data_IF_171083753201
#
_entry.id   IF_171083753201
#
_cell.length_a   1.000
_cell.length_b   1.000
_cell.length_c   1.000
_cell.angle_alpha   90.00
_cell.angle_beta   90.00
_cell.angle_gamma   90.00
#
_symmetry.space_group_name_H-M   'P 1'
#
loop_
_entity.id
_entity.type
_entity.pdbx_description
1 polymer ?
#
# COMPACT_ATOMS: atom_id res chain seq x y z
N UNK A 1 -9.36 -31.41 -41.77
CA UNK A 1 -9.35 -31.77 -40.11
C UNK A 1 -7.77 -31.47 -39.16
N UNK A 2 -7.47 -30.70 -40.52
CA UNK A 2 -6.42 -30.06 -39.53
C UNK A 2 -6.56 -28.58 -39.03
N UNK A 3 -7.45 -27.64 -39.87
CA UNK A 3 -8.04 -26.11 -38.93
C UNK A 3 -8.48 -26.55 -37.79
N UNK A 4 -8.91 -27.13 -37.34
CA UNK A 4 -9.33 -27.87 -35.85
C UNK A 4 -8.58 -28.20 -34.32
N UNK A 5 -6.88 -28.23 -35.35
CA UNK A 5 -6.00 -28.23 -34.04
C UNK A 5 -5.08 -27.34 -33.48
N UNK A 6 -5.21 -25.83 -34.27
CA UNK A 6 -4.36 -24.89 -33.87
C UNK A 6 -5.18 -23.69 -32.83
N UNK A 7 -6.46 -24.10 -33.05
CA UNK A 7 -7.04 -23.27 -32.32
C UNK A 7 -7.24 -23.86 -30.63
N UNK A 8 -6.63 -24.33 -30.20
CA UNK A 8 -6.39 -25.06 -28.95
C UNK A 8 -5.24 -24.34 -27.96
N UNK A 9 -3.90 -23.48 -28.47
CA UNK A 9 -3.26 -22.77 -27.79
C UNK A 9 -4.37 -21.52 -27.77
N UNK A 10 -4.43 -21.58 -26.51
CA UNK A 10 -4.98 -20.41 -25.17
C UNK A 10 -3.40 -19.46 -25.38
N UNK A 11 -3.47 -18.53 -26.27
CA UNK A 11 -2.49 -17.77 -26.29
C UNK A 11 -2.46 -16.89 -25.25
N UNK A 12 -1.50 -16.91 -24.70
CA UNK A 12 -0.81 -16.14 -23.33
C UNK A 12 -1.55 -14.49 -23.49
N UNK A 13 -0.70 -14.14 -24.86
CA UNK A 13 -1.41 -12.64 -25.33
C UNK A 13 -2.96 -12.70 -25.26
N UNK A 14 -3.61 -13.63 -25.72
CA UNK A 14 -5.00 -13.36 -25.60
C UNK A 14 -5.94 -13.17 -23.98
N UNK A 15 -5.16 -14.29 -22.89
CA UNK A 15 -5.71 -13.83 -21.94
C UNK A 15 -5.05 -12.59 -21.27
N UNK A 16 -3.51 -12.24 -21.25
CA UNK A 16 -3.17 -10.94 -21.06
C UNK A 16 -4.20 -9.54 -21.40
N UNK A 17 -4.81 -9.71 -22.73
CA UNK A 17 -5.57 -8.71 -23.63
C UNK A 17 -6.93 -8.96 -22.51
N UNK A 18 -7.71 -10.07 -21.84
CA UNK A 18 -8.63 -10.44 -21.61
C UNK A 18 -8.90 -9.67 -20.11
N UNK A 19 -7.46 -9.60 -19.18
CA UNK A 19 -6.92 -9.33 -18.49
C UNK A 19 -6.96 -7.59 -18.12
N UNK A 20 -6.35 -7.57 -19.03
CA UNK A 20 -6.10 -5.62 -19.69
C UNK A 20 -7.44 -4.85 -19.77
N UNK A 21 -8.43 -6.11 -20.19
CA UNK A 21 -10.02 -5.16 -20.19
C UNK A 21 -10.76 -5.28 -19.10
N UNK A 22 -10.43 -6.37 -17.75
CA UNK A 22 -11.04 -6.38 -16.37
C UNK A 22 -10.47 -5.30 -16.01
N UNK A 23 -9.15 -5.17 -16.00
CA UNK A 23 -8.52 -4.47 -15.09
C UNK A 23 -9.05 -2.97 -15.78
N UNK A 24 -9.53 -2.46 -16.22
CA UNK A 24 -10.39 -1.90 -16.76
C UNK A 24 -11.67 -0.77 -16.08
N UNK A 25 -11.98 -2.51 -15.75
CA UNK A 25 -13.51 -2.02 -14.78
C UNK A 25 -13.25 -2.02 -13.20
N UNK A 26 -11.48 -1.97 -12.64
CA UNK A 26 -11.37 -1.80 -11.52
C UNK A 26 -11.44 -0.07 -11.43
N UNK A 27 -12.02 0.23 -10.54
CA UNK A 27 -12.29 1.62 -9.79
C UNK A 27 -10.99 1.80 -9.38
N UNK A 28 -10.05 2.38 -10.05
CA UNK A 28 -8.77 2.80 -9.51
C UNK A 28 -9.08 3.52 -8.68
N UNK A 29 -8.12 4.67 -7.38
CA UNK A 29 -8.35 6.07 -6.74
C UNK A 29 -7.51 6.51 -7.66
N UNK A 30 -8.67 7.79 -7.08
CA UNK A 30 -7.86 9.14 -8.04
C UNK A 30 -6.87 9.33 -7.45
N UNK A 31 -6.10 9.97 -7.90
CA UNK A 31 -4.62 10.22 -7.37
C UNK A 31 -4.45 11.72 -6.33
N UNK A 32 -5.50 12.20 -6.63
CA UNK A 32 -5.91 13.20 -5.19
C UNK A 32 -5.92 12.59 -4.45
N UNK A 33 -7.38 11.27 -4.15
CA UNK A 33 -7.95 11.33 -2.86
C UNK A 33 -6.68 10.06 -2.49
N UNK A 34 -5.90 9.13 -2.79
CA UNK A 34 -4.37 8.86 -2.65
C UNK A 34 -3.49 9.67 -1.70
N UNK A 35 -3.40 10.72 -2.12
CA UNK A 35 -2.59 12.05 -1.89
C UNK A 35 -3.17 12.27 -0.40
N UNK A 36 -4.67 12.75 -0.15
CA UNK A 36 -5.39 12.88 0.83
C UNK A 36 -4.72 12.10 1.85
N UNK A 37 -5.15 10.79 1.44
CA UNK A 37 -5.16 9.48 2.48
C UNK A 37 -3.43 9.07 3.49
N UNK A 38 -2.32 9.76 2.09
CA UNK A 38 -0.89 9.25 2.58
C UNK A 38 -0.95 10.18 3.11
N UNK A 39 -0.67 11.98 2.83
CA UNK A 39 -0.70 12.62 3.88
C UNK A 39 -1.56 12.98 5.27
N UNK A 40 -2.33 12.82 5.14
CA UNK A 40 -3.07 11.96 6.49
C UNK A 40 -2.16 11.52 7.57
N UNK A 41 -1.93 9.90 6.97
CA UNK A 41 -0.95 8.83 7.33
C UNK A 41 0.19 9.00 8.13
N UNK A 42 0.98 10.57 7.10
CA UNK A 42 2.39 10.86 7.35
C UNK A 42 2.24 11.78 8.57
N UNK A 43 1.47 12.65 8.21
CA UNK A 43 1.12 13.42 9.61
C UNK A 43 0.29 12.71 10.99
N UNK A 44 -0.12 11.64 10.94
CA UNK A 44 -0.26 10.95 11.91
C UNK A 44 0.96 10.06 12.66
N UNK A 45 1.70 9.69 11.62
CA UNK A 45 2.92 8.69 12.25
C UNK A 45 3.97 9.85 12.80
N UNK A 46 4.30 10.82 12.05
CA UNK A 46 4.72 11.99 12.74
C UNK A 46 4.53 12.36 14.08
N UNK A 47 3.09 12.34 14.34
CA UNK A 47 2.57 13.03 15.72
C UNK A 47 2.82 12.01 16.75
N UNK A 48 2.90 10.26 16.04
CA UNK A 48 3.18 9.52 16.99
C UNK A 48 4.52 9.05 17.46
N UNK A 49 5.34 9.42 16.11
CA UNK A 49 6.57 9.56 16.65
C UNK A 49 7.07 10.59 17.72
N UNK A 50 6.89 11.65 17.52
CA UNK A 50 7.03 12.50 18.55
C UNK A 50 6.25 12.36 20.24
N UNK A 51 4.89 11.57 20.27
CA UNK A 51 4.70 10.93 21.14
C UNK A 51 5.64 10.16 22.02
N UNK A 52 5.97 9.53 21.28
CA UNK A 52 6.98 8.51 21.89
C UNK A 52 8.43 8.33 22.33
N UNK A 53 8.85 9.70 21.27
CA UNK A 53 10.11 10.19 21.85
C UNK A 53 10.06 11.46 23.27
N UNK A 54 9.17 12.13 23.19
CA UNK A 54 8.60 12.52 24.76
C UNK A 54 8.21 11.62 25.61
N UNK A 55 8.01 10.54 25.26
CA UNK A 55 7.61 9.06 26.44
C UNK A 55 8.78 8.53 26.61
N UNK A 56 10.19 8.24 26.13
CA UNK A 56 11.00 7.77 26.36
C UNK A 56 12.10 8.44 26.91
N UNK A 57 11.87 9.76 26.51
CA UNK A 57 12.70 10.75 27.63
C UNK A 57 11.87 10.76 29.03
N UNK A 58 11.00 10.84 28.88
CA UNK A 58 10.06 10.85 30.05
C UNK A 58 10.51 9.90 30.97
N UNK A 59 10.51 8.67 30.56
CA UNK A 59 10.75 7.40 31.14
C UNK A 59 12.19 7.51 31.81
N UNK A 60 13.37 7.40 30.59
CA UNK A 60 14.66 7.65 30.52
C UNK A 60 15.12 8.68 32.06
N UNK A 61 14.26 9.99 32.24
CA UNK A 61 14.63 10.61 33.39
C UNK A 61 13.45 10.36 34.52
N UNK A 62 12.70 10.01 34.58
CA UNK A 62 12.34 9.09 35.60
C UNK A 62 12.97 7.65 36.40
N UNK A 63 13.56 6.89 35.89
CA UNK A 63 14.57 5.89 35.97
C UNK A 63 15.70 6.47 35.97
N UNK A 64 16.41 7.48 35.78
CA UNK A 64 17.50 8.19 36.13
C UNK A 64 17.39 8.38 37.74
N UNK A 65 15.48 9.21 37.97
CA UNK A 65 15.81 9.79 39.20
C UNK A 65 15.90 8.60 40.75
N UNK A 66 15.16 7.46 40.15
CA UNK A 66 14.96 5.99 40.80
C UNK A 66 16.40 5.42 41.37
N UNK A 67 17.10 5.73 40.09
CA UNK A 67 18.36 5.27 40.16
C UNK A 67 19.59 5.64 40.79
N UNK A 68 19.44 7.19 40.86
CA UNK A 68 20.20 7.56 41.44
C UNK A 68 19.80 8.30 43.02
#
# INVERSE_FOLDING_TARGET
MADIAEKTRKSPAKFLSDVKKEMKKVSWPKRDELIRYTTITLVTVVLMAIFFWAVDLGISKLIELILD
#
